data_IF_548587061258
#
_entry.id   IF_548587061258
#
_cell.length_a   1.000
_cell.length_b   1.000
_cell.length_c   1.000
_cell.angle_alpha   90.00
_cell.angle_beta   90.00
_cell.angle_gamma   90.00
#
_symmetry.space_group_name_H-M   'P 1'
#
loop_
_entity.id
_entity.type
_entity.pdbx_description
1 polymer ?
#
# COMPACT_ATOMS: atom_id res chain seq x y z
N UNK A 1 -9.04 7.22 -30.81
CA UNK A 1 -10.35 7.87 -30.21
C UNK A 1 -11.47 7.44 -31.32
N UNK A 2 -11.44 8.70 -32.32
CA UNK A 2 -12.80 8.64 -33.42
C UNK A 2 -13.16 7.74 -34.28
N UNK A 3 -11.76 6.76 -34.68
CA UNK A 3 -12.40 5.09 -34.45
C UNK A 3 -12.47 4.35 -34.41
N UNK A 4 -13.15 5.08 -32.82
CA UNK A 4 -13.90 3.82 -31.47
C UNK A 4 -14.96 4.82 -31.32
N UNK A 5 -15.53 5.84 -31.90
CA UNK A 5 -16.76 6.24 -31.77
C UNK A 5 -16.90 7.34 -30.74
N UNK A 6 -15.21 7.78 -30.25
CA UNK A 6 -15.31 8.64 -28.75
C UNK A 6 -15.36 9.84 -29.58
N UNK A 7 -15.56 10.72 -31.45
CA UNK A 7 -14.92 11.29 -31.50
C UNK A 7 -16.54 12.81 -30.88
N UNK A 8 -17.16 12.78 -30.74
CA UNK A 8 -18.29 13.88 -30.46
C UNK A 8 -17.96 14.01 -28.72
N UNK A 9 -16.79 13.60 -28.26
CA UNK A 9 -16.95 13.28 -27.06
C UNK A 9 -15.31 14.66 -26.50
N UNK A 10 -14.55 14.43 -27.54
CA UNK A 10 -13.35 15.39 -27.55
C UNK A 10 -13.54 16.80 -27.64
N UNK A 11 -13.14 17.49 -26.48
CA UNK A 11 -13.35 18.88 -26.14
C UNK A 11 -14.38 19.19 -25.04
N UNK A 12 -15.33 18.23 -25.11
CA UNK A 12 -16.34 18.12 -23.61
C UNK A 12 -15.94 17.57 -22.38
N UNK A 13 -15.63 16.10 -22.51
CA UNK A 13 -15.51 15.92 -21.62
C UNK A 13 -13.76 14.90 -21.45
N UNK A 14 -13.29 14.53 -23.09
CA UNK A 14 -12.06 14.00 -23.29
C UNK A 14 -11.23 15.63 -24.02
N UNK A 15 -10.14 15.36 -23.31
CA UNK A 15 -9.22 16.25 -23.65
C UNK A 15 -8.23 15.94 -23.82
N UNK A 16 -6.83 16.29 -25.48
CA UNK A 16 -6.13 15.52 -25.53
C UNK A 16 -5.29 16.61 -25.63
N UNK A 17 -3.41 16.40 -25.61
CA UNK A 17 -2.89 17.37 -25.15
C UNK A 17 -1.64 17.06 -25.38
N UNK A 18 -0.86 17.16 -26.34
CA UNK A 18 0.62 16.99 -27.16
C UNK A 18 1.45 17.97 -26.20
N UNK A 19 2.07 17.22 -25.15
CA UNK A 19 3.18 17.91 -24.59
C UNK A 19 3.69 16.70 -23.45
N UNK A 20 4.62 17.09 -22.97
CA UNK A 20 5.38 16.26 -21.99
C UNK A 20 3.74 16.44 -20.67
N UNK A 21 4.38 15.31 -19.74
CA UNK A 21 2.93 15.05 -18.47
C UNK A 21 3.31 16.31 -17.75
N UNK A 22 4.56 16.56 -17.30
CA UNK A 22 5.32 17.75 -16.65
C UNK A 22 4.82 18.90 -16.68
N UNK A 23 4.71 19.04 -18.26
CA UNK A 23 4.50 20.29 -18.60
C UNK A 23 2.88 20.80 -18.39
N UNK A 24 2.12 19.65 -18.60
CA UNK A 24 1.10 19.35 -18.67
C UNK A 24 -0.14 19.19 -17.44
N UNK A 25 0.63 18.84 -16.53
CA UNK A 25 0.39 18.69 -15.07
C UNK A 25 -0.29 20.28 -14.39
N UNK A 26 0.70 21.18 -14.46
CA UNK A 26 0.29 22.36 -13.57
C UNK A 26 -1.54 22.94 -13.57
N UNK A 27 -1.86 22.41 -15.52
CA UNK A 27 -3.08 23.29 -15.53
C UNK A 27 -4.01 22.19 -15.63
N UNK A 28 -3.25 20.91 -15.53
CA UNK A 28 -4.49 19.57 -15.06
C UNK A 28 -4.89 19.95 -14.13
N UNK A 29 -3.78 20.15 -12.72
CA UNK A 29 -4.38 20.23 -11.45
C UNK A 29 -5.19 21.38 -11.18
N UNK A 30 -5.15 23.03 -11.83
CA UNK A 30 -5.81 24.11 -11.89
C UNK A 30 -7.36 23.51 -12.41
N UNK A 31 -7.40 22.27 -13.43
CA UNK A 31 -8.73 21.91 -13.99
C UNK A 31 -9.57 21.27 -12.48
N UNK A 32 -9.04 20.29 -11.80
CA UNK A 32 -9.16 19.50 -10.91
C UNK A 32 -9.15 20.60 -9.67
N UNK A 33 -9.21 21.59 -9.39
CA UNK A 33 -9.34 22.53 -8.54
C UNK A 33 -10.10 23.32 -8.63
N UNK A 34 -11.02 23.83 -10.17
CA UNK A 34 -11.58 24.67 -10.61
C UNK A 34 -13.34 23.65 -11.06
N UNK A 35 -13.35 22.34 -10.39
CA UNK A 35 -14.24 21.27 -10.12
C UNK A 35 -14.53 21.30 -9.02
N UNK A 36 -14.43 22.01 -8.09
CA UNK A 36 -14.87 22.02 -6.62
C UNK A 36 -13.93 21.26 -5.53
N UNK A 37 -14.32 21.62 -4.11
CA UNK A 37 -13.60 21.47 -3.01
C UNK A 37 -12.90 19.94 -2.83
N UNK A 38 -13.31 19.34 -3.32
CA UNK A 38 -13.33 17.47 -2.97
C UNK A 38 -12.18 16.92 -4.07
N UNK A 39 -11.43 17.53 -5.12
CA UNK A 39 -10.22 17.04 -5.99
C UNK A 39 -10.41 15.44 -5.98
N UNK A 40 -11.41 14.84 -6.12
CA UNK A 40 -11.60 13.39 -6.70
C UNK A 40 -10.94 13.33 -7.99
N UNK A 41 -9.53 13.14 -8.13
CA UNK A 41 -8.87 12.22 -9.20
C UNK A 41 -8.55 11.39 -9.57
N UNK A 42 -8.53 10.41 -10.56
CA UNK A 42 -7.26 9.10 -10.60
C UNK A 42 -6.65 9.47 -11.93
N UNK A 43 -5.42 8.95 -11.50
CA UNK A 43 -4.39 9.33 -12.72
C UNK A 43 -3.93 8.16 -13.00
N UNK A 44 -3.91 7.37 -14.48
CA UNK A 44 -2.91 6.45 -15.13
C UNK A 44 -1.92 7.03 -15.32
N UNK A 45 -0.62 6.52 -14.98
CA UNK A 45 0.19 6.70 -15.34
C UNK A 45 1.54 5.48 -16.03
N UNK A 46 1.70 5.05 -16.76
CA UNK A 46 2.51 4.44 -17.54
C UNK A 46 3.74 4.65 -17.89
N UNK A 47 4.28 3.81 -17.06
CA UNK A 47 5.86 4.66 -16.76
C UNK A 47 6.73 3.43 -17.56
N UNK A 48 5.98 2.61 -18.33
CA UNK A 48 7.10 1.04 -19.10
C UNK A 48 8.52 1.46 -19.25
N UNK A 49 8.85 2.95 -19.59
CA UNK A 49 10.15 3.18 -19.94
C UNK A 49 11.05 3.64 -18.51
N UNK A 50 10.34 4.19 -17.45
CA UNK A 50 11.31 4.87 -16.82
C UNK A 50 11.22 6.39 -16.55
N UNK A 51 11.62 7.06 -17.82
CA UNK A 51 11.17 8.30 -18.29
C UNK A 51 10.24 9.53 -18.40
N UNK A 52 9.36 8.77 -18.82
CA UNK A 52 8.04 9.35 -18.55
C UNK A 52 7.43 10.81 -17.95
N UNK A 53 7.78 10.32 -16.58
CA UNK A 53 7.05 10.74 -15.50
C UNK A 53 8.00 10.74 -13.93
N UNK A 54 8.24 12.05 -13.94
CA UNK A 54 9.00 12.23 -12.26
C UNK A 54 8.37 11.85 -10.99
N UNK A 55 8.90 11.37 -10.11
CA UNK A 55 8.25 11.21 -8.51
C UNK A 55 8.27 12.51 -8.25
N UNK A 56 8.92 13.62 -8.61
CA UNK A 56 8.31 15.14 -7.99
C UNK A 56 7.19 15.41 -8.94
N UNK A 57 6.71 15.04 -9.65
CA UNK A 57 5.23 15.53 -10.57
C UNK A 57 4.38 14.57 -9.47
N UNK A 58 4.47 13.59 -9.20
CA UNK A 58 3.36 12.66 -8.15
C UNK A 58 3.42 13.22 -6.79
N UNK A 59 4.30 13.96 -6.42
CA UNK A 59 4.88 14.27 -4.98
C UNK A 59 3.94 15.87 -5.26
N UNK A 60 3.66 16.03 -5.87
CA UNK A 60 2.86 17.72 -6.35
C UNK A 60 1.29 17.39 -6.19
N UNK A 61 1.40 16.26 -7.06
CA UNK A 61 -0.30 15.49 -7.36
C UNK A 61 -0.91 15.53 -6.18
N UNK A 62 -0.27 14.58 -5.12
CA UNK A 62 -0.39 14.78 -4.05
C UNK A 62 -0.41 14.88 -3.22
N UNK A 63 0.21 16.23 -3.00
CA UNK A 63 0.48 17.50 -2.06
C UNK A 63 -0.41 18.42 -2.55
N UNK A 64 -0.86 18.57 -3.59
CA UNK A 64 -1.31 19.77 -4.32
C UNK A 64 -3.39 19.39 -3.69
N UNK A 65 -3.23 18.15 -4.23
CA UNK A 65 -5.02 17.76 -4.52
C UNK A 65 -5.05 16.90 -3.42
N UNK A 66 -6.63 17.29 -2.64
CA UNK A 66 -7.32 16.76 -1.68
C UNK A 66 -7.38 15.01 -1.47
N UNK A 67 -8.33 14.46 -2.70
CA UNK A 67 -8.26 13.50 -3.13
C UNK A 67 -8.23 12.54 -4.14
N UNK A 68 -6.78 12.68 -4.50
CA UNK A 68 -5.84 12.14 -5.78
C UNK A 68 -5.32 10.77 -5.19
N UNK A 69 -5.80 9.40 -6.54
CA UNK A 69 -4.95 8.52 -6.14
C UNK A 69 -4.38 8.73 -7.82
N UNK A 70 -3.28 7.61 -7.92
CA UNK A 70 -2.27 7.23 -8.32
C UNK A 70 -2.68 6.11 -9.26
N UNK A 71 -2.45 5.35 -9.97
CA UNK A 71 -1.76 4.17 -10.65
C UNK A 71 -0.84 4.02 -11.77
N UNK A 72 0.09 3.89 -11.05
CA UNK A 72 1.62 3.86 -11.62
C UNK A 72 2.17 2.12 -12.47
N UNK A 73 2.42 2.22 -13.35
CA UNK A 73 2.74 1.31 -13.93
C UNK A 73 4.31 1.26 -14.10
N UNK A 74 5.23 0.01 -13.38
CA UNK A 74 6.77 -0.19 -13.32
C UNK A 74 7.33 -1.38 -14.01
N UNK A 75 7.76 -1.46 -14.97
CA UNK A 75 8.47 -2.67 -15.64
C UNK A 75 10.14 -3.17 -14.86
N UNK A 76 9.52 -3.31 -13.76
CA UNK A 76 10.45 -3.91 -12.65
C UNK A 76 11.72 -4.44 -13.35
N UNK A 77 11.77 -5.69 -13.60
CA UNK A 77 12.73 -6.75 -14.35
C UNK A 77 13.83 -5.62 -15.17
N UNK A 78 13.45 -4.50 -16.12
CA UNK A 78 13.99 -3.85 -16.83
C UNK A 78 14.64 -2.65 -15.96
N UNK A 79 14.36 -1.78 -14.62
CA UNK A 79 14.77 -1.15 -13.82
C UNK A 79 15.93 -1.78 -13.22
N UNK A 80 15.59 -3.30 -12.82
CA UNK A 80 16.77 -3.87 -11.94
C UNK A 80 17.81 -4.14 -12.82
N UNK A 81 17.54 -4.93 -14.55
CA UNK A 81 18.82 -5.24 -15.51
C UNK A 81 19.37 -3.90 -15.90
N UNK A 82 18.59 -2.53 -15.96
CA UNK A 82 19.19 -1.59 -16.17
C UNK A 82 19.99 -0.80 -14.69
N UNK A 83 19.87 -0.79 -13.64
CA UNK A 83 20.82 -0.78 -12.06
C UNK A 83 22.09 -1.56 -12.40
N UNK A 84 21.61 -2.60 -13.14
CA UNK A 84 22.58 -3.73 -12.80
C UNK A 84 24.06 -3.35 -14.07
N UNK A 85 23.73 -3.05 -15.42
CA UNK A 85 24.40 -2.97 -16.73
C UNK A 85 25.94 -2.04 -16.77
N UNK A 86 26.01 -1.07 -15.56
CA UNK A 86 26.93 0.16 -15.43
C UNK A 86 27.46 0.78 -16.72
N UNK A 87 26.27 1.51 -16.99
CA UNK A 87 26.76 3.11 -17.38
C UNK A 87 25.31 3.28 -17.94
N UNK A 88 24.82 4.55 -17.65
CA UNK A 88 25.56 5.45 -18.71
C UNK A 88 23.95 6.77 -18.97
N UNK A 89 22.46 6.17 -18.84
CA UNK A 89 22.00 7.80 -18.65
C UNK A 89 21.56 8.22 -17.41
N UNK A 90 22.11 9.51 -16.87
CA UNK A 90 21.23 10.09 -15.86
C UNK A 90 19.85 10.06 -15.36
N UNK A 91 19.06 9.86 -17.09
CA UNK A 91 17.70 10.45 -16.47
C UNK A 91 16.71 9.85 -15.73
N UNK A 92 17.20 8.28 -15.93
CA UNK A 92 16.29 7.27 -15.19
C UNK A 92 16.35 6.95 -13.72
N UNK A 93 17.67 7.78 -12.98
CA UNK A 93 17.94 7.91 -12.13
C UNK A 93 17.72 9.34 -11.24
N UNK A 94 17.64 9.77 -11.94
CA UNK A 94 16.52 11.13 -11.86
C UNK A 94 15.14 11.13 -11.65
N UNK A 95 14.34 10.80 -12.65
CA UNK A 95 13.10 10.33 -12.34
C UNK A 95 12.21 9.60 -11.46
N UNK A 96 13.49 8.41 -10.96
CA UNK A 96 13.32 8.08 -9.65
C UNK A 96 13.68 8.15 -8.55
N UNK A 97 15.05 9.55 -8.83
CA UNK A 97 15.30 10.29 -7.39
C UNK A 97 16.00 9.29 -6.89
N UNK A 98 16.86 8.18 -7.28
CA UNK A 98 17.76 7.33 -6.39
C UNK A 98 19.10 8.03 -6.37
N UNK A 99 19.15 8.04 -5.49
CA UNK A 99 20.92 8.28 -4.57
C UNK A 99 22.24 7.44 -5.22
N UNK A 100 23.02 7.93 -5.63
CA UNK A 100 23.94 6.46 -6.56
C UNK A 100 24.23 5.58 -5.05
N UNK A 101 24.25 5.77 -3.91
CA UNK A 101 24.59 5.37 -2.74
C UNK A 101 23.23 4.22 -2.27
N UNK A 102 21.81 4.75 -2.54
CA UNK A 102 20.99 3.91 -2.93
C UNK A 102 21.01 2.42 -4.01
N UNK A 103 21.20 3.48 -4.40
CA UNK A 103 21.53 2.27 -5.79
C UNK A 103 22.85 1.39 -5.70
N UNK A 104 24.02 1.62 -4.73
CA UNK A 104 25.09 0.90 -4.56
C UNK A 104 25.00 -0.22 -3.58
N UNK A 105 23.73 0.24 -2.35
CA UNK A 105 22.99 -0.36 -1.40
C UNK A 105 22.28 -1.78 -1.99
N UNK A 106 21.34 -1.04 -2.91
CA UNK A 106 20.44 -1.97 -3.86
C UNK A 106 21.14 -3.10 -4.31
N UNK A 107 22.40 -2.48 -5.18
CA UNK A 107 23.12 -3.60 -5.94
C UNK A 107 24.37 -4.57 -5.08
N UNK A 108 24.16 -3.84 -3.59
CA UNK A 108 25.10 -5.26 -2.77
C UNK A 108 24.10 -6.26 -2.49
N UNK A 109 22.83 -6.06 -2.65
CA UNK A 109 21.92 -7.02 -2.06
C UNK A 109 21.65 -8.81 -3.19
N UNK A 110 22.38 -8.25 -4.33
CA UNK A 110 22.47 -9.04 -5.59
C UNK A 110 23.33 -10.23 -5.53
N UNK A 111 23.79 -10.58 -4.26
CA UNK A 111 24.77 -11.61 -4.47
C UNK A 111 24.65 -13.18 -3.92
N UNK A 112 22.90 -12.45 -2.60
CA UNK A 112 22.35 -13.56 -2.67
C UNK A 112 21.21 -14.44 -3.47
N UNK A 113 20.45 -15.71 -3.36
CA UNK A 113 19.11 -16.14 -3.92
C UNK A 113 17.83 -15.19 -3.32
N UNK A 114 17.25 -15.16 -4.20
CA UNK A 114 16.29 -14.11 -3.99
C UNK A 114 16.24 -12.55 -4.16
N UNK A 115 17.59 -12.14 -4.07
CA UNK A 115 17.83 -10.74 -4.53
C UNK A 115 17.07 -9.84 -5.15
N UNK A 116 16.47 -10.36 -6.05
CA UNK A 116 15.31 -9.48 -6.73
C UNK A 116 14.10 -9.14 -5.46
N UNK A 117 13.44 -9.63 -4.81
CA UNK A 117 12.75 -9.49 -3.96
C UNK A 117 13.14 -8.57 -3.04
N UNK A 118 14.63 -8.42 -2.69
CA UNK A 118 15.39 -7.37 -2.16
C UNK A 118 15.09 -6.09 -2.65
N UNK A 119 15.29 -6.17 -3.65
CA UNK A 119 15.91 -4.77 -4.17
C UNK A 119 14.38 -4.42 -4.97
N UNK A 120 13.24 -4.99 -4.95
CA UNK A 120 11.73 -4.73 -5.28
C UNK A 120 10.96 -3.96 -4.10
N UNK A 121 11.82 -4.61 -2.82
CA UNK A 121 10.61 -4.22 -1.09
C UNK A 121 11.72 -2.61 -1.52
N UNK A 122 12.45 -2.44 -1.56
CA UNK A 122 13.64 -1.21 -1.11
C UNK A 122 12.88 -0.21 -2.12
N UNK A 123 12.67 -0.68 -3.27
CA UNK A 123 12.07 0.00 -4.34
C UNK A 123 10.60 0.97 -3.79
N UNK A 124 10.16 -0.14 -3.72
CA UNK A 124 8.53 0.50 -3.41
C UNK A 124 8.45 1.54 -1.78
N UNK A 125 9.36 1.16 -1.12
CA UNK A 125 9.58 2.51 0.00
C UNK A 125 10.22 3.56 -0.56
N UNK A 126 11.19 3.15 -1.24
CA UNK A 126 11.23 4.36 -2.27
C UNK A 126 10.51 5.33 -2.62
N UNK A 127 10.13 4.42 -3.72
CA UNK A 127 8.64 5.17 -4.83
C UNK A 127 7.78 5.92 -3.56
N UNK A 128 7.64 5.28 -2.39
CA UNK A 128 6.49 6.26 -1.41
C UNK A 128 6.70 6.92 -0.98
N UNK A 129 8.32 6.96 -0.10
CA UNK A 129 8.86 8.30 0.35
C UNK A 129 9.30 9.06 -0.44
N UNK A 130 9.61 9.43 -1.71
CA UNK A 130 9.83 10.30 -2.69
C UNK A 130 8.73 10.94 -3.04
N UNK A 131 7.91 9.87 -3.39
CA UNK A 131 6.19 10.66 -4.00
C UNK A 131 5.21 11.19 -2.69
N UNK A 132 5.69 11.15 -1.45
CA UNK A 132 5.06 11.95 -0.37
C UNK A 132 3.65 11.05 0.03
N UNK A 133 3.73 9.59 -0.60
CA UNK A 133 1.57 8.78 -0.52
C UNK A 133 2.16 8.20 0.72
N UNK A 134 0.85 9.10 1.55
CA UNK A 134 0.28 8.01 2.88
C UNK A 134 0.73 6.39 2.61
N UNK A 135 -0.50 6.10 1.72
CA UNK A 135 -0.60 4.99 1.54
C UNK A 135 -0.49 4.56 -0.07
N UNK A 136 0.32 2.98 -0.03
CA UNK A 136 0.32 2.43 -1.59
C UNK A 136 -0.27 0.91 -0.92
N UNK A 137 -0.40 0.26 -2.39
CA UNK A 137 -0.77 -1.07 -2.76
C UNK A 137 0.46 -1.41 -3.85
N UNK A 138 0.69 -2.32 -3.64
CA UNK A 138 1.50 -3.25 -4.61
C UNK A 138 0.73 -3.98 -5.64
N UNK A 139 0.65 -4.22 -6.88
CA UNK A 139 0.07 -5.24 -7.24
C UNK A 139 1.10 -5.77 -8.53
N UNK A 140 1.28 -7.03 -8.54
CA UNK A 140 2.32 -7.83 -9.21
C UNK A 140 1.85 -8.57 -10.47
N UNK A 141 1.79 -8.00 -11.61
CA UNK A 141 1.20 -8.47 -12.57
C UNK A 141 2.21 -8.89 -13.65
N UNK A 142 1.82 -10.48 -13.94
CA UNK A 142 2.52 -11.08 -14.94
C UNK A 142 1.84 -11.53 -16.04
N UNK A 143 2.60 -11.26 -17.02
CA UNK A 143 1.58 -11.92 -18.36
C UNK A 143 2.49 -13.11 -18.61
N UNK A 144 1.94 -14.00 -18.72
CA UNK A 144 2.36 -15.17 -19.50
C UNK A 144 2.65 -15.59 -21.12
N UNK A 145 1.59 -14.64 -22.07
CA UNK A 145 2.23 -14.46 -22.53
C UNK A 145 2.61 -13.72 -23.33
N UNK A 146 3.15 -12.43 -22.48
CA UNK A 146 4.20 -11.33 -22.79
C UNK A 146 5.12 -11.81 -22.32
N UNK A 147 5.54 -13.05 -21.49
CA UNK A 147 6.88 -13.01 -20.92
C UNK A 147 7.73 -12.23 -19.96
N UNK A 148 6.52 -10.98 -19.77
CA UNK A 148 6.72 -9.77 -18.57
C UNK A 148 6.01 -9.88 -17.33
N UNK A 149 6.90 -9.29 -16.82
CA UNK A 149 6.31 -8.84 -15.41
C UNK A 149 6.47 -7.52 -15.20
N UNK A 150 5.30 -6.84 -14.64
CA UNK A 150 5.46 -4.98 -14.04
C UNK A 150 4.84 -5.40 -12.88
N UNK A 151 5.22 -4.23 -12.77
CA UNK A 151 4.12 -3.36 -10.69
C UNK A 151 2.90 -2.47 -11.61
N UNK A 152 1.73 -2.62 -11.11
CA UNK A 152 1.00 -1.88 -11.36
C UNK A 152 1.07 -1.36 -9.53
N UNK A 153 1.38 -0.23 -9.26
CA UNK A 153 1.38 0.55 -8.35
C UNK A 153 0.48 1.71 -7.55
N UNK A 154 -0.28 1.23 -7.02
CA UNK A 154 -1.39 2.22 -6.19
C UNK A 154 -1.02 3.35 -5.03
N UNK A 155 -0.92 4.34 -5.03
CA UNK A 155 -0.59 5.72 -4.71
C UNK A 155 -1.76 6.22 -4.23
N UNK A 156 -1.61 7.07 -2.71
CA UNK A 156 -3.26 7.57 -2.13
C UNK A 156 -2.71 8.04 -1.23
N UNK A 157 -3.50 9.06 -0.45
CA UNK A 157 -3.38 9.57 0.53
C UNK A 157 -4.37 9.42 1.50
N UNK A 158 -5.34 8.49 1.12
CA UNK A 158 -6.27 8.25 1.76
C UNK A 158 -6.52 6.35 2.11
N UNK A 159 -6.86 6.29 3.59
CA UNK A 159 -6.82 5.13 3.95
C UNK A 159 -8.09 3.83 3.67
N UNK A 160 -8.79 4.41 2.99
CA UNK A 160 -10.37 3.75 2.39
C UNK A 160 -9.70 3.35 1.01
N UNK A 161 -9.15 4.07 0.03
CA UNK A 161 -8.06 3.50 -1.61
C UNK A 161 -7.75 2.51 -0.65
N UNK A 162 -6.88 2.83 0.11
CA UNK A 162 -5.93 1.44 0.28
C UNK A 162 -6.82 0.10 0.89
N UNK A 163 -7.87 0.47 1.47
CA UNK A 163 -8.53 -0.59 1.95
C UNK A 163 -9.11 -1.49 1.02
N UNK A 164 -9.48 -0.48 0.04
CA UNK A 164 -10.58 -0.86 -1.03
C UNK A 164 -9.58 -1.49 -2.13
N UNK A 165 -8.12 -0.89 -2.25
CA UNK A 165 -7.44 -2.14 -3.18
C UNK A 165 -7.33 -3.45 -2.58
N UNK A 166 -6.83 -3.39 -0.89
CA UNK A 166 -6.74 -4.82 0.02
C UNK A 166 -7.94 -5.86 -0.44
N UNK A 167 -8.82 -5.37 -0.66
CA UNK A 167 -9.92 -5.91 -0.52
C UNK A 167 -10.21 -6.58 -2.09
N UNK A 168 -9.55 -5.86 -2.94
CA UNK A 168 -9.81 -6.07 -3.98
C UNK A 168 -8.88 -7.36 -4.63
N UNK A 169 -7.41 -7.25 -4.16
CA UNK A 169 -6.82 -8.36 -4.30
C UNK A 169 -8.00 -9.50 -3.49
N UNK A 170 -7.70 -9.74 -2.45
CA UNK A 170 -8.83 -10.71 -1.66
C UNK A 170 -9.87 -11.03 -2.79
N UNK A 171 -10.35 -10.56 -3.39
CA UNK A 171 -11.83 -10.84 -4.77
C UNK A 171 -11.31 -11.23 -5.88
N UNK A 172 -10.20 -10.66 -6.37
CA UNK A 172 -9.50 -11.08 -8.01
C UNK A 172 -8.19 -12.25 -7.27
N UNK A 173 -8.18 -12.72 -6.16
CA UNK A 173 -7.22 -13.85 -5.73
C UNK A 173 -6.35 -14.18 -6.70
N UNK A 174 -5.90 -15.23 -6.93
CA UNK A 174 -4.30 -15.15 -7.79
C UNK A 174 -4.06 -15.06 -9.13
N UNK A 175 -4.82 -13.67 -9.59
CA UNK A 175 -4.29 -12.89 -10.18
C UNK A 175 -3.19 -12.10 -10.52
N UNK A 176 -2.67 -12.02 -8.72
CA UNK A 176 -1.61 -11.07 -8.78
C UNK A 176 -0.76 -12.17 -7.71
N UNK A 177 0.49 -12.23 -7.83
CA UNK A 177 1.35 -12.76 -7.50
C UNK A 177 2.36 -11.94 -6.02
N UNK A 178 1.71 -12.19 -4.98
CA UNK A 178 2.25 -11.43 -3.44
C UNK A 178 3.31 -12.39 -2.76
N UNK A 179 4.66 -11.12 -2.73
CA UNK A 179 5.52 -12.18 -1.83
C UNK A 179 5.30 -11.71 -0.63
N UNK A 180 5.64 -12.47 0.71
CA UNK A 180 5.56 -11.99 2.16
C UNK A 180 4.68 -12.96 3.02
N UNK A 181 4.99 -12.82 3.98
CA UNK A 181 3.60 -13.66 5.15
C UNK A 181 2.31 -13.43 5.13
N UNK A 182 1.32 -13.70 6.73
CA UNK A 182 0.30 -13.43 6.74
C UNK A 182 0.39 -11.87 7.83
N UNK A 183 -0.83 -11.54 7.87
CA UNK A 183 -0.81 -10.29 9.23
C UNK A 183 0.11 -8.46 8.63
N UNK A 184 -0.09 -8.35 10.12
CA UNK A 184 0.55 -7.12 9.89
C UNK A 184 2.23 -7.39 9.82
N UNK A 185 2.82 -6.21 9.23
CA UNK A 185 3.96 -6.32 9.06
C UNK A 185 4.26 -7.48 7.34
N UNK A 186 3.63 -7.99 7.06
CA UNK A 186 3.99 -9.41 6.43
C UNK A 186 4.77 -9.22 5.34
N UNK A 187 4.13 -7.78 4.41
CA UNK A 187 4.63 -7.75 2.97
C UNK A 187 6.00 -6.55 3.03
N UNK A 188 5.93 -6.55 4.11
CA UNK A 188 7.65 -5.18 4.18
C UNK A 188 8.97 -5.89 4.22
N UNK A 189 9.81 -4.90 4.03
CA UNK A 189 11.02 -5.62 4.15
C UNK A 189 11.75 -5.46 5.68
N UNK A 190 12.11 -6.56 6.25
CA UNK A 190 13.09 -6.54 7.12
C UNK A 190 14.44 -6.98 7.33
N UNK A 191 15.11 -6.23 7.18
CA UNK A 191 16.98 -6.87 7.11
C UNK A 191 17.24 -7.67 7.96
N UNK A 192 16.70 -8.19 9.11
CA UNK A 192 17.16 -9.09 10.16
C UNK A 192 16.27 -10.39 10.08
N UNK A 193 15.77 -10.37 9.31
CA UNK A 193 14.82 -12.05 8.75
C UNK A 193 15.16 -12.45 7.30
N UNK A 194 15.36 -13.87 7.72
CA UNK A 194 16.02 -14.89 6.86
C UNK A 194 14.85 -14.60 5.63
N UNK A 195 15.29 -14.25 4.48
CA UNK A 195 14.65 -14.41 3.61
C UNK A 195 13.83 -15.46 2.99
N UNK A 196 14.40 -17.05 2.87
CA UNK A 196 14.10 -17.60 2.34
C UNK A 196 13.00 -18.24 3.33
N UNK A 197 12.54 -17.52 4.69
CA UNK A 197 11.12 -17.50 5.32
C UNK A 197 9.99 -16.76 4.71
N UNK A 198 10.88 -15.28 3.97
CA UNK A 198 9.85 -14.53 3.47
C UNK A 198 9.37 -14.76 1.85
N UNK A 199 10.05 -15.46 1.46
CA UNK A 199 10.26 -16.13 -0.45
C UNK A 199 8.90 -16.74 -0.94
N UNK A 200 8.00 -16.97 0.00
CA UNK A 200 6.89 -17.97 -0.02
C UNK A 200 5.99 -17.34 -0.68
N UNK A 201 5.30 -17.83 -1.71
CA UNK A 201 4.15 -17.05 -2.58
C UNK A 201 3.27 -16.86 -2.00
N UNK A 202 2.61 -15.59 -1.54
CA UNK A 202 1.27 -14.78 -0.85
C UNK A 202 0.34 -15.01 -1.77
N UNK A 203 -0.38 -16.26 -2.07
CA UNK A 203 -1.47 -16.80 -2.65
C UNK A 203 -3.15 -15.77 -1.90
N UNK A 204 -3.62 -15.39 -2.58
CA UNK A 204 -4.89 -14.61 -1.93
C UNK A 204 -6.02 -15.43 -1.95
N UNK A 205 -5.78 -16.87 -1.25
CA UNK A 205 -6.45 -17.58 -1.04
C UNK A 205 -7.34 -17.88 0.07
N UNK A 206 -7.87 -18.83 0.38
CA UNK A 206 -8.69 -19.19 1.70
C UNK A 206 -7.82 -19.90 2.85
N UNK A 207 -6.39 -20.43 2.68
CA UNK A 207 -5.33 -20.57 3.14
C UNK A 207 -4.83 -19.55 3.81
N UNK A 208 -4.43 -18.92 2.92
CA UNK A 208 -4.07 -17.64 3.09
C UNK A 208 -4.65 -16.63 3.98
N UNK A 209 -6.15 -16.50 3.93
CA UNK A 209 -7.01 -16.00 4.51
C UNK A 209 -6.91 -16.56 6.21
N UNK A 210 -7.08 -17.51 6.52
CA UNK A 210 -7.06 -18.53 7.99
C UNK A 210 -5.73 -18.47 8.47
N UNK A 211 -5.28 -18.03 7.70
CA UNK A 211 -3.39 -17.82 8.51
C UNK A 211 -3.16 -16.07 8.37
N UNK A 212 -3.86 -15.12 7.51
CA UNK A 212 -3.71 -14.02 8.09
C UNK A 212 -4.38 -13.68 8.98
N UNK A 213 -5.68 -14.58 9.71
CA UNK A 213 -6.62 -14.34 10.64
C UNK A 213 -5.84 -14.46 11.84
N UNK A 214 -5.25 -15.63 12.36
CA UNK A 214 -4.55 -16.35 12.85
C UNK A 214 -3.33 -15.93 13.32
N UNK A 215 -2.44 -14.84 12.68
CA UNK A 215 -1.47 -13.90 12.68
C UNK A 215 -2.06 -12.69 13.54
N UNK A 216 -3.24 -12.52 12.93
CA UNK A 216 -3.62 -10.66 13.25
C UNK A 216 -4.02 -10.84 14.55
N UNK A 217 -4.68 -12.02 14.99
CA UNK A 217 -5.26 -12.34 16.20
C UNK A 217 -3.87 -12.15 17.67
N UNK A 218 -3.16 -13.03 17.03
CA UNK A 218 -1.69 -13.31 18.05
C UNK A 218 -1.24 -11.81 17.93
N UNK A 219 -1.22 -10.67 17.06
CA UNK A 219 -0.03 -9.55 16.84
C UNK A 219 -1.19 -8.31 17.44
N UNK A 220 -2.44 -8.69 17.35
CA UNK A 220 -3.41 -7.38 18.04
C UNK A 220 -3.14 -6.91 19.78
N UNK A 221 -3.20 -8.14 20.29
CA UNK A 221 -3.02 -7.92 21.62
C UNK A 221 -1.24 -6.71 21.98
N UNK A 222 -0.55 -6.98 21.58
CA UNK A 222 0.54 -6.43 21.79
C UNK A 222 0.60 -5.01 21.27
N UNK A 223 0.28 -4.83 19.84
CA UNK A 223 0.34 -3.72 19.69
C UNK A 223 -0.71 -2.81 20.07
N UNK A 224 -1.95 -3.17 20.93
CA UNK A 224 -3.05 -2.30 21.32
C UNK A 224 -2.31 -1.92 22.94
N UNK A 225 -1.68 -2.96 23.31
CA UNK A 225 -1.23 -2.91 24.90
C UNK A 225 0.30 -1.66 24.29
N UNK A 226 0.89 -2.06 23.56
CA UNK A 226 2.05 -0.98 23.62
C UNK A 226 1.46 0.49 23.23
N UNK A 227 0.38 0.56 22.77
CA UNK A 227 0.00 1.86 22.01
C UNK A 227 -0.86 2.39 23.49
N UNK A 228 -1.53 1.50 24.68
CA UNK A 228 -2.33 2.34 25.39
C UNK A 228 -1.40 2.51 26.84
N UNK A 229 0.18 2.32 26.44
CA UNK A 229 0.96 2.19 28.08
C UNK A 229 1.02 3.81 28.27
N UNK A 230 0.57 4.96 26.85
CA UNK A 230 1.19 6.25 27.10
C UNK A 230 -0.38 7.04 27.84
N UNK A 231 -1.50 5.76 28.33
CA UNK A 231 -2.86 6.53 28.94
C UNK A 231 -4.21 6.83 27.51
N UNK A 232 -3.51 6.82 26.58
CA UNK A 232 -4.30 6.90 25.22
C UNK A 232 -4.78 5.62 25.10
N UNK A 233 -6.57 5.64 24.73
CA UNK A 233 -7.31 4.75 24.08
C UNK A 233 -6.79 4.79 22.86
N UNK A 234 -6.61 3.57 22.03
CA UNK A 234 -6.13 3.63 20.70
C UNK A 234 -7.22 3.46 19.62
N UNK A 235 -7.21 4.22 19.12
CA UNK A 235 -7.94 4.75 17.76
C UNK A 235 -8.16 3.33 16.93
N UNK A 236 -8.99 3.02 16.38
CA UNK A 236 -8.70 1.92 15.13
C UNK A 236 -8.33 2.20 13.32
N UNK A 237 -8.70 3.35 13.63
CA UNK A 237 -8.42 3.87 12.21
C UNK A 237 -6.53 4.34 12.48
N UNK A 238 -5.92 4.57 13.71
CA UNK A 238 -4.73 5.10 14.15
C UNK A 238 -3.64 3.19 13.57
N UNK A 239 -4.72 2.23 14.43
CA UNK A 239 -4.53 1.50 14.38
C UNK A 239 -3.93 0.80 12.92
N UNK A 240 -5.27 0.53 12.27
CA UNK A 240 -5.26 0.55 10.75
C UNK A 240 -4.10 1.31 9.78
N UNK A 241 -4.43 2.43 9.99
CA UNK A 241 -3.46 3.00 8.72
C UNK A 241 -2.14 3.47 9.08
N UNK A 242 -1.76 3.30 10.39
CA UNK A 242 -0.22 2.86 10.97
C UNK A 242 0.28 1.46 10.20
N UNK A 243 -0.64 0.72 9.80
CA UNK A 243 -0.08 -1.00 9.80
C UNK A 243 -0.59 -1.29 8.22
N UNK A 244 -1.19 -0.40 7.44
CA UNK A 244 -2.10 -1.14 6.60
C UNK A 244 -1.14 -1.07 5.11
N UNK A 245 0.01 -0.39 5.22
CA UNK A 245 0.74 -0.61 3.81
C UNK A 245 1.33 -1.81 3.17
N UNK A 246 2.14 -2.69 4.52
CA UNK A 246 2.60 -3.72 4.07
C UNK A 246 2.17 -4.88 5.00
N UNK A 247 0.76 -5.15 4.38
CA UNK A 247 0.08 -6.53 5.14
C UNK A 247 -1.01 -6.57 3.94
N UNK A 248 -1.48 -7.86 3.90
CA UNK A 248 -3.09 -8.29 3.55
C UNK A 248 -4.03 -7.67 3.99
N UNK A 249 -3.98 -6.93 5.26
CA UNK A 249 -4.93 -7.13 5.89
C UNK A 249 -5.99 -6.34 5.48
N UNK A 250 -7.44 -5.89 5.38
CA UNK A 250 -7.93 -5.19 5.21
C UNK A 250 -8.72 -5.05 6.57
N UNK A 251 -10.08 -4.07 6.15
CA UNK A 251 -10.77 -3.66 7.58
C UNK A 251 -11.81 -4.87 8.26
N UNK A 252 -12.07 -5.84 7.08
CA UNK A 252 -12.77 -6.52 6.90
C UNK A 252 -12.15 -7.94 7.79
N UNK A 253 -10.99 -7.73 7.61
CA UNK A 253 -9.83 -9.12 8.43
C UNK A 253 -9.83 -7.90 9.82
N UNK A 254 -9.39 -7.06 10.17
CA UNK A 254 -9.16 -6.26 11.18
C UNK A 254 -10.13 -6.20 12.59
N UNK A 255 -11.64 -6.05 11.37
CA UNK A 255 -12.91 -5.87 12.36
C UNK A 255 -13.40 -7.27 13.35
N UNK A 256 -13.01 -8.05 12.30
CA UNK A 256 -13.29 -9.83 12.36
C UNK A 256 -12.33 -9.72 13.82
N UNK A 257 -11.16 -10.11 13.91
CA UNK A 257 -9.95 -10.13 14.64
C UNK A 257 -10.11 -9.35 16.20
N UNK A 258 -10.88 -8.07 16.05
CA UNK A 258 -11.14 -7.01 17.08
C UNK A 258 -12.41 -7.77 17.76
N UNK A 259 -13.49 -8.02 16.69
CA UNK A 259 -14.54 -8.53 17.03
C UNK A 259 -14.57 -9.82 18.19
N UNK A 260 -13.83 -10.94 17.84
CA UNK A 260 -13.14 -12.13 18.79
C UNK A 260 -12.07 -11.53 20.16
N UNK A 261 -11.63 -11.04 19.74
CA UNK A 261 -10.85 -10.82 21.01
C UNK A 261 -11.61 -9.99 22.31
N UNK A 262 -12.64 -8.81 21.59
CA UNK A 262 -13.22 -8.32 22.62
C UNK A 262 -14.68 -9.55 23.39
N UNK A 263 -14.89 -10.80 22.19
CA UNK A 263 -15.57 -11.54 22.73
C UNK A 263 -14.83 -12.35 23.85
N UNK A 264 -13.77 -12.77 23.84
CA UNK A 264 -12.60 -13.73 24.60
C UNK A 264 -12.48 -12.65 25.80
N UNK A 265 -12.84 -11.01 25.52
CA UNK A 265 -12.64 -10.45 27.29
C UNK A 265 -11.39 -9.82 26.78
N UNK A 266 -10.67 -9.88 25.98
CA UNK A 266 -9.20 -9.70 25.86
C UNK A 266 -8.79 -7.88 25.85
N UNK A 267 -9.81 -7.52 24.74
CA UNK A 267 -10.29 -5.91 24.62
C UNK A 267 -11.76 -5.59 25.10
N UNK A 268 -11.83 -4.51 25.47
CA UNK A 268 -13.13 -3.40 25.41
C UNK A 268 -12.92 -2.61 24.31
N UNK A 269 -14.40 -2.21 23.39
CA UNK A 269 -14.00 -1.58 22.07
C UNK A 269 -15.27 -0.71 22.99
N UNK A 270 -14.99 0.72 22.75
CA UNK A 270 -15.55 2.00 23.30
C UNK A 270 -15.79 2.67 21.82
N UNK A 271 -17.36 3.37 21.72
CA UNK A 271 -17.68 4.45 20.56
C UNK A 271 -16.99 5.69 20.52
N UNK A 272 -16.93 6.38 19.55
CA UNK A 272 -16.50 7.83 19.75
C UNK A 272 -17.55 8.87 21.21
N UNK A 273 -18.36 8.23 21.47
CA UNK A 273 -19.08 8.68 22.39
C UNK A 273 -18.45 8.35 23.77
N UNK A 274 -17.72 7.57 23.73
CA UNK A 274 -17.42 6.95 25.54
C UNK A 274 -18.09 5.62 25.40
N UNK A 275 -19.49 5.78 24.93
CA UNK A 275 -20.18 4.18 24.94
C UNK A 275 -19.42 2.98 25.06
N UNK A 276 -19.45 1.72 26.00
CA UNK A 276 -19.11 0.79 25.34
C UNK A 276 -20.01 -0.28 24.35
N UNK A 277 -19.11 -1.17 23.89
CA UNK A 277 -19.49 -1.57 22.62
C UNK A 277 -19.49 -3.15 22.85
N UNK A 278 -20.01 -3.87 24.01
CA UNK A 278 -19.77 -5.58 24.02
C UNK A 278 -20.90 -6.35 23.22
N UNK A 279 -21.51 -5.92 22.39
CA UNK A 279 -21.91 -6.75 21.49
C UNK A 279 -22.15 -5.87 20.08
N UNK A 280 -21.57 -5.14 19.92
CA UNK A 280 -21.44 -4.90 18.89
C UNK A 280 -20.44 -5.59 17.28
N UNK A 281 -21.28 -6.03 16.71
CA UNK A 281 -20.58 -6.68 15.27
C UNK A 281 -19.78 -5.36 14.24
N UNK A 282 -20.23 -4.07 14.18
CA UNK A 282 -19.61 -3.26 13.37
C UNK A 282 -18.52 -2.62 14.48
N UNK A 283 -17.40 -2.17 13.83
CA UNK A 283 -16.17 -1.46 14.58
C UNK A 283 -16.19 -0.16 13.66
N UNK A 284 -16.28 0.81 14.42
CA UNK A 284 -16.16 2.23 13.80
C UNK A 284 -14.40 2.79 13.37
N UNK A 285 -14.02 3.60 12.62
CA UNK A 285 -13.13 3.92 12.29
C UNK A 285 -12.43 4.88 13.87
N UNK A 286 -13.72 5.59 14.29
CA UNK A 286 -13.11 6.33 15.37
C UNK A 286 -13.33 5.52 16.88
N UNK A 287 -13.70 4.24 16.96
CA UNK A 287 -13.95 3.35 18.06
C UNK A 287 -12.29 3.41 18.55
N UNK A 288 -12.65 3.19 19.92
CA UNK A 288 -11.42 2.93 21.04
C UNK A 288 -11.01 1.26 21.56
N UNK A 289 -9.99 0.95 21.59
CA UNK A 289 -9.67 -0.09 21.96
C UNK A 289 -9.18 0.24 22.96
N UNK A 290 -9.45 -0.20 24.06
CA UNK A 290 -9.09 -0.41 25.06
C UNK A 290 -8.65 -1.63 26.42
N UNK A 291 -7.74 -1.56 26.85
CA UNK A 291 -7.19 -2.61 28.02
C UNK A 291 -8.77 -3.03 29.08
N UNK A 292 -8.46 -4.37 29.34
CA UNK A 292 -9.58 -4.26 30.37
C UNK A 292 -9.22 -4.05 31.58
N UNK A 293 -9.44 -3.83 32.59
CA UNK A 293 -8.72 -3.44 34.24
C UNK A 293 -8.30 -4.62 34.44
N UNK A 294 -8.61 -6.44 34.65
CA UNK A 294 -8.84 -7.57 35.14
C UNK A 294 -8.27 -8.24 33.74
N UNK A 295 -7.51 -9.08 33.81
CA UNK A 295 -7.19 -9.72 32.50
C UNK A 295 -7.47 -11.12 33.35
N UNK A 296 -8.03 -11.81 31.97
CA UNK A 296 -7.88 -13.43 32.38
C UNK A 296 -6.40 -14.05 32.73
N UNK A 297 -6.68 -15.18 33.46
CA UNK A 297 -5.59 -15.97 33.77
C UNK A 297 -4.68 -16.59 32.74
N UNK A 298 -5.63 -17.01 31.36
CA UNK A 298 -5.43 -17.49 29.81
C UNK A 298 -4.88 -16.38 28.76
N UNK A 299 -5.03 -15.24 29.69
CA UNK A 299 -5.03 -14.04 28.40
C UNK A 299 -3.92 -14.36 27.50
N UNK A 300 -4.36 -13.84 26.56
CA UNK A 300 -3.26 -13.78 24.86
C UNK A 300 -2.11 -12.64 24.80
N UNK A 301 -2.93 -11.62 25.63
CA UNK A 301 -1.92 -10.72 25.78
C UNK A 301 -0.92 -10.86 26.43
N UNK A 302 -0.26 -12.02 27.02
CA UNK A 302 0.87 -12.23 28.39
C UNK A 302 0.58 -11.39 29.60
N UNK A 303 1.08 -11.21 30.05
CA UNK A 303 1.33 -10.63 31.26
C UNK A 303 2.32 -9.31 31.53
#
# INVERSE_FOLDING_TARGET
MVKRGYGLRLGQDIFVRCALFEEACPDILVHVQKKGTAHRSLFFLDQYGWSDVRLSTIRTILGTLRNPEILLTFAVDALIDFLSEKTGEAQALLNVELAREDVRELMSLKNGEGWRYLIQNGLYRHVQARTGSRFYTPFFIHSVEAHRSYWLLHLSNHRQARDEMGKLHWRLNNRFRHHGGAGFHALGFDPSCDLRQRLLTFMFDDDALRRSEAVVLEQLPPMIHAANRNGEDLAVETLFAGNCNETPVTSDILCRQLVLLRDEGEILIKGEDGSLKPRAKTIGWGDRLVLPRERSLFSRLGW
#
